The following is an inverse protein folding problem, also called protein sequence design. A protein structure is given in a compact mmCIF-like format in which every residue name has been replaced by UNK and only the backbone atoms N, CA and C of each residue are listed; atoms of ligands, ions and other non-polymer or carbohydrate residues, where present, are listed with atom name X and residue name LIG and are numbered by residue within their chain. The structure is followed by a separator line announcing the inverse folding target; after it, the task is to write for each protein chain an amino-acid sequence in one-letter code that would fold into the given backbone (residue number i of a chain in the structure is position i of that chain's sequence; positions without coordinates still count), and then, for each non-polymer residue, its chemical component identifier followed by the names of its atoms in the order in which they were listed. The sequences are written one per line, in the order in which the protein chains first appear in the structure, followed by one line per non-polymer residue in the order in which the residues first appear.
data_IF_519952684020
#
_entry.id   IF_519952684020
#
_cell.length_a   1.000
_cell.length_b   1.000
_cell.length_c   1.000
_cell.angle_alpha   90.00
_cell.angle_beta   90.00
_cell.angle_gamma   90.00
#
_symmetry.space_group_name_H-M   'P 1'
#
loop_
_entity.id
_entity.type
_entity.pdbx_description
1 polymer ?
#
# COMPACT_ATOMS: atom_id res chain seq x y z
N UNK A 1 -8.43 -1.66 0.50
CA UNK A 1 -8.49 -3.05 0.09
C UNK A 1 -8.91 -4.05 1.42
N UNK A 2 -8.39 -3.31 2.59
CA UNK A 2 -8.49 -4.24 4.21
C UNK A 2 -10.31 -4.53 4.48
N UNK A 3 -11.15 -3.11 4.24
CA UNK A 3 -11.94 -2.78 4.87
C UNK A 3 -13.68 -4.03 4.79
N UNK A 4 -13.16 -5.65 3.28
CA UNK A 4 -13.99 -5.98 3.56
C UNK A 4 -13.78 -7.40 4.46
N UNK A 5 -12.40 -7.75 4.59
CA UNK A 5 -12.37 -9.06 5.25
C UNK A 5 -12.98 -9.74 6.18
N UNK A 6 -13.40 -8.52 7.23
CA UNK A 6 -13.04 -8.97 8.89
C UNK A 6 -14.65 -8.51 9.50
N UNK A 7 -15.79 -8.39 9.56
CA UNK A 7 -16.99 -8.76 10.01
C UNK A 7 -16.76 -9.67 10.59
N UNK A 8 -16.06 -10.77 10.61
CA UNK A 8 -16.20 -12.25 10.79
C UNK A 8 -15.32 -12.22 12.18
N UNK A 9 -14.09 -11.19 12.03
CA UNK A 9 -13.22 -11.31 13.69
C UNK A 9 -12.60 -10.20 13.66
N UNK A 10 -12.89 -9.85 14.69
CA UNK A 10 -12.72 -8.57 15.18
C UNK A 10 -11.12 -7.92 15.34
N UNK A 11 -10.46 -9.79 15.82
CA UNK A 11 -9.17 -9.50 16.04
C UNK A 11 -8.21 -9.39 14.94
N UNK A 12 -8.45 -10.14 14.10
CA UNK A 12 -8.02 -9.61 12.42
C UNK A 12 -8.18 -8.34 11.94
N UNK A 13 -9.06 -7.57 12.17
CA UNK A 13 -8.97 -5.90 11.86
C UNK A 13 -8.11 -5.52 12.71
N UNK A 14 -7.70 -5.52 13.95
CA UNK A 14 -6.74 -4.98 15.11
C UNK A 14 -5.08 -5.43 14.10
N UNK A 15 -4.93 -7.01 14.15
CA UNK A 15 -3.60 -7.44 13.69
C UNK A 15 -3.33 -7.35 12.58
N UNK A 16 -4.11 -6.75 11.34
CA UNK A 16 -3.52 -6.21 9.98
C UNK A 16 -3.39 -5.01 9.91
N UNK A 17 -4.47 -4.11 10.63
CA UNK A 17 -4.16 -2.47 10.88
C UNK A 17 -2.47 -2.45 11.58
N UNK A 18 -2.20 -3.27 12.76
CA UNK A 18 -1.08 -3.05 13.46
C UNK A 18 0.33 -2.94 12.53
N UNK A 19 0.08 -4.34 12.07
CA UNK A 19 1.04 -4.92 11.08
C UNK A 19 1.39 -4.03 10.21
N UNK A 20 0.15 -3.45 9.17
CA UNK A 20 0.50 -2.52 8.10
C UNK A 20 0.83 -0.78 8.69
N UNK A 21 0.51 -0.64 9.76
CA UNK A 21 1.14 0.47 10.53
C UNK A 21 2.81 0.18 11.23
N UNK A 22 3.05 -1.33 11.52
CA UNK A 22 4.31 -1.57 11.69
C UNK A 22 5.61 -1.37 10.26
N UNK A 23 5.06 -1.81 8.95
CA UNK A 23 5.57 -1.85 7.96
C UNK A 23 5.78 -1.32 7.13
N UNK A 24 4.64 0.47 7.58
CA UNK A 24 4.99 1.20 6.95
C UNK A 24 6.07 2.51 7.27
N UNK A 25 5.72 2.03 9.11
CA UNK A 25 6.81 3.08 9.84
C UNK A 25 8.38 2.50 9.15
N UNK A 26 8.61 1.48 9.64
CA UNK A 26 10.01 0.63 8.90
C UNK A 26 9.98 1.05 7.85
N UNK A 27 9.40 1.12 6.76
CA UNK A 27 9.72 1.72 5.14
C UNK A 27 9.47 2.86 4.84
N UNK A 28 9.11 3.88 5.37
CA UNK A 28 9.34 5.47 6.22
C UNK A 28 10.50 5.24 6.32
N UNK A 29 11.00 4.77 7.43
CA UNK A 29 12.42 4.97 7.92
C UNK A 29 13.31 4.73 7.08
N UNK A 30 13.63 3.60 6.83
CA UNK A 30 14.02 3.49 5.34
C UNK A 30 13.85 4.10 4.34
N UNK A 31 13.05 5.13 3.49
CA UNK A 31 13.11 5.93 2.72
C UNK A 31 13.66 7.35 3.34
N UNK A 32 13.42 7.48 4.24
CA UNK A 32 14.12 9.07 4.92
C UNK A 32 15.52 8.40 4.89
N UNK A 33 15.85 7.70 5.46
CA UNK A 33 17.82 7.53 5.23
C UNK A 33 18.26 7.44 3.81
N UNK A 34 17.53 6.57 2.81
CA UNK A 34 17.81 6.80 1.44
C UNK A 34 17.73 7.76 0.93
N UNK A 35 16.65 8.73 0.97
CA UNK A 35 16.40 10.26 0.15
C UNK A 35 17.48 10.73 0.93
N UNK A 36 18.01 11.05 2.24
CA UNK A 36 19.21 11.67 3.05
C UNK A 36 20.19 11.64 2.33
N UNK A 37 20.45 10.09 2.08
CA UNK A 37 21.73 9.64 1.29
C UNK A 37 21.36 10.27 0.28
N UNK A 38 20.92 10.02 -0.78
CA UNK A 38 21.04 10.85 -2.12
C UNK A 38 20.94 12.71 -2.37
N UNK A 39 20.42 12.67 -1.40
CA UNK A 39 20.70 14.53 -1.29
C UNK A 39 22.33 14.95 -0.54
N UNK A 40 22.74 14.00 -0.16
CA UNK A 40 24.69 13.99 0.65
C UNK A 40 24.98 13.15 -0.76
N UNK A 41 25.11 12.17 -1.28
CA UNK A 41 25.54 12.19 -3.13
C UNK A 41 25.71 12.88 -4.17
N UNK A 42 24.69 13.40 -4.00
CA UNK A 42 24.25 15.02 -5.02
C UNK A 42 25.19 16.15 -4.16
N UNK A 43 25.43 16.66 -3.14
CA UNK A 43 26.27 17.47 -2.90
C UNK A 43 27.61 17.26 -2.88
N UNK A 44 28.28 16.20 -3.09
CA UNK A 44 29.86 15.55 -2.98
C UNK A 44 29.43 15.33 -5.06
N UNK A 45 28.95 15.49 -5.67
CA UNK A 45 28.56 15.01 -7.22
C UNK A 45 28.12 16.43 -8.25
N UNK A 46 29.63 16.79 -8.24
CA UNK A 46 29.76 18.36 -8.69
C UNK A 46 29.48 17.82 -10.28
N UNK A 47 28.28 18.56 -10.78
CA UNK A 47 28.17 18.21 -12.54
C UNK A 47 27.44 17.16 -12.92
N UNK A 48 26.66 16.13 -12.12
CA UNK A 48 25.86 14.77 -12.69
C UNK A 48 24.89 15.28 -11.93
N UNK A 49 23.52 15.48 -12.77
CA UNK A 49 21.79 15.85 -12.45
C UNK A 49 21.25 14.90 -13.24
N UNK A 50 20.66 13.48 -11.98
CA UNK A 50 19.66 12.97 -12.36
C UNK A 50 18.09 13.52 -12.21
N UNK A 51 17.91 14.57 -13.18
CA UNK A 51 16.67 15.13 -13.05
C UNK A 51 15.32 14.86 -12.69
N UNK A 52 15.43 13.73 -13.42
CA UNK A 52 13.89 12.65 -13.47
C UNK A 52 14.10 12.09 -12.23
N UNK A 53 14.57 11.02 -11.93
CA UNK A 53 15.04 10.27 -10.97
C UNK A 53 14.95 11.23 -9.83
N UNK A 54 15.60 12.86 -9.34
CA UNK A 54 15.47 13.55 -8.35
C UNK A 54 14.04 14.12 -8.15
N UNK A 55 13.07 14.51 -8.92
CA UNK A 55 12.01 15.06 -8.92
C UNK A 55 10.67 14.16 -8.34
N UNK A 56 10.97 12.81 -8.79
CA UNK A 56 10.18 11.79 -8.95
C UNK A 56 10.12 11.14 -7.63
N UNK A 57 11.52 11.51 -6.90
CA UNK A 57 12.30 10.99 -5.60
C UNK A 57 11.52 12.07 -4.52
N UNK A 58 11.62 12.88 -4.83
CA UNK A 58 10.95 14.34 -3.93
C UNK A 58 9.62 13.98 -3.69
N UNK A 59 8.79 13.94 -4.68
CA UNK A 59 7.33 13.73 -4.93
C UNK A 59 7.35 12.62 -4.05
N UNK A 60 7.89 11.25 -4.66
CA UNK A 60 7.61 10.20 -3.50
C UNK A 60 7.55 10.16 -1.72
N UNK A 61 8.78 10.98 -1.72
CA UNK A 61 8.93 11.43 -0.47
C UNK A 61 8.02 12.37 0.81
N UNK A 62 7.50 13.33 -0.54
CA UNK A 62 6.57 14.15 0.07
C UNK A 62 5.28 13.75 0.64
N UNK A 63 4.89 12.73 -0.68
CA UNK A 63 3.40 12.32 -0.60
C UNK A 63 3.67 10.80 0.59
N UNK A 64 4.71 10.21 0.45
CA UNK A 64 5.12 9.13 1.82
C UNK A 64 4.79 9.87 3.33
N UNK A 65 5.38 11.30 3.23
CA UNK A 65 5.14 11.80 4.79
C UNK A 65 3.68 11.88 4.79
N UNK A 66 3.01 12.37 3.71
CA UNK A 66 1.91 13.35 3.80
C UNK A 66 1.05 11.98 4.06
N UNK A 67 1.19 10.84 3.55
CA UNK A 67 0.23 9.56 3.86
C UNK A 67 0.84 9.17 5.42
N UNK A 68 2.17 8.76 6.03
CA UNK A 68 2.52 8.33 7.51
C UNK A 68 1.56 9.45 7.80
N UNK A 69 1.08 10.92 7.92
CA UNK A 69 0.78 12.03 8.75
C UNK A 69 -1.33 11.61 8.79
N UNK A 70 -1.63 11.03 7.59
CA UNK A 70 -2.79 10.78 7.29
C UNK A 70 -3.38 10.17 8.73
N UNK A 71 -2.67 9.15 9.19
CA UNK A 71 -3.02 8.37 10.32
C UNK A 71 -3.61 9.26 12.16
N UNK A 72 -2.86 10.31 11.95
CA UNK A 72 -3.55 11.40 13.15
C UNK A 72 -4.52 12.16 12.53
N UNK A 73 -4.93 12.27 11.40
CA UNK A 73 -5.99 13.09 11.03
C UNK A 73 -6.85 12.19 10.55
N UNK A 74 -7.14 10.24 11.01
CA UNK A 74 -7.74 9.43 10.96
C UNK A 74 -9.29 9.41 11.97
N UNK A 75 -10.40 10.32 10.56
CA UNK A 75 -11.54 9.85 11.33
C UNK A 75 -12.08 8.54 12.02
N UNK A 76 -13.38 8.80 13.07
CA UNK A 76 -13.97 8.11 13.47
C UNK A 76 -14.83 7.06 12.83
N UNK A 77 -15.13 5.68 12.55
CA UNK A 77 -15.62 4.81 11.60
C UNK A 77 -16.98 5.69 11.55
N UNK A 78 -17.86 6.06 11.94
CA UNK A 78 -19.33 6.08 11.69
C UNK A 78 -19.11 8.10 11.22
N UNK A 79 -17.99 8.63 10.97
CA UNK A 79 -17.83 9.69 10.52
C UNK A 79 -18.02 9.88 8.81
N UNK A 80 -18.86 11.09 8.44
CA UNK A 80 -18.31 11.30 6.96
C UNK A 80 -17.73 11.47 6.56
N UNK A 81 -16.45 12.14 7.21
CA UNK A 81 -15.34 12.46 6.51
C UNK A 81 -14.99 11.04 6.15
N UNK A 82 -14.99 10.10 6.87
CA UNK A 82 -14.14 8.78 6.73
C UNK A 82 -13.88 8.44 5.60
N UNK A 83 -15.50 8.51 5.04
CA UNK A 83 -15.55 8.07 3.31
C UNK A 83 -14.17 9.05 2.40
N UNK A 84 -14.16 10.50 2.95
CA UNK A 84 -13.22 10.84 1.90
C UNK A 84 -11.69 10.39 1.82
N UNK A 85 -11.10 10.67 3.32
CA UNK A 85 -9.77 9.97 4.34
C UNK A 85 -9.70 8.92 3.34
N UNK A 86 -10.43 8.01 3.79
CA UNK A 86 -10.08 6.54 2.52
C UNK A 86 -10.20 6.50 1.35
N UNK A 87 -10.52 7.51 0.25
CA UNK A 87 -10.75 8.12 -0.72
C UNK A 87 -8.86 8.32 -1.10
N UNK A 88 -9.01 9.53 -0.69
CA UNK A 88 -7.35 10.41 -0.21
C UNK A 88 -6.18 9.38 0.26
N UNK A 89 -6.16 8.24 1.15
CA UNK A 89 -5.21 7.81 1.81
C UNK A 89 -5.21 6.69 0.70
N UNK A 90 -5.89 5.98 0.18
CA UNK A 90 -5.88 4.85 -0.81
C UNK A 90 -5.13 5.87 -2.37
N UNK A 91 -6.02 6.56 -2.63
CA UNK A 91 -5.35 7.25 -4.21
C UNK A 91 -3.72 7.72 -3.63
N UNK A 92 -3.65 8.38 -2.97
CA UNK A 92 -2.02 9.15 -2.27
C UNK A 92 -1.14 7.43 -1.88
N UNK A 93 -1.71 6.51 -1.40
CA UNK A 93 -0.90 5.37 -1.31
C UNK A 93 -0.63 4.73 -2.61
N UNK A 94 -1.52 4.85 -3.42
CA UNK A 94 -1.39 3.92 -4.57
C UNK A 94 -0.32 4.60 -5.79
N UNK A 95 -0.61 6.47 -5.83
CA UNK A 95 0.14 6.89 -5.95
C UNK A 95 1.75 7.03 -5.98
N UNK A 96 2.26 6.91 -4.44
CA UNK A 96 3.14 6.38 -3.92
C UNK A 96 3.90 5.15 -4.43
N UNK A 97 3.18 3.70 -4.52
CA UNK A 97 3.97 2.63 -5.10
C UNK A 97 4.06 2.79 -6.50
N UNK A 98 3.18 3.39 -7.20
CA UNK A 98 3.69 3.47 -8.78
C UNK A 98 4.79 4.35 -8.88
N UNK A 99 4.66 5.75 -8.34
CA UNK A 99 6.07 6.28 -8.43
C UNK A 99 7.48 5.51 -8.08
N UNK A 100 7.15 5.21 -7.04
CA UNK A 100 8.21 4.51 -6.06
C UNK A 100 8.82 3.78 -6.84
N UNK A 101 8.27 2.82 -7.54
CA UNK A 101 8.72 1.68 -8.68
C UNK A 101 9.06 2.09 -9.82
N UNK A 102 8.80 2.90 -10.20
CA UNK A 102 8.92 4.08 -11.80
C UNK A 102 10.58 4.45 -10.85
N UNK A 103 10.44 4.93 -9.66
CA UNK A 103 11.59 5.69 -9.44
C UNK A 103 12.90 4.46 -8.99
N UNK A 104 12.45 3.34 -8.59
CA UNK A 104 13.37 2.81 -8.42
C UNK A 104 14.22 1.93 -9.57
N UNK A 105 13.31 1.72 -11.00
CA UNK A 105 14.04 1.25 -12.05
C UNK A 105 15.11 2.30 -12.78
N UNK A 106 14.44 3.73 -12.62
CA UNK A 106 15.25 4.65 -12.91
C UNK A 106 16.39 5.27 -12.02
N UNK A 107 16.87 4.47 -11.11
CA UNK A 107 17.59 4.25 -10.01
C UNK A 107 18.84 3.42 -10.54
N UNK A 108 17.99 1.87 -10.94
CA UNK A 108 18.92 1.04 -11.11
C UNK A 108 19.81 1.62 -12.64
N UNK A 109 18.60 1.99 -13.75
CA UNK A 109 19.11 2.61 -14.82
C UNK A 109 20.54 3.77 -14.46
N UNK A 110 20.52 4.46 -13.58
CA UNK A 110 21.43 5.69 -13.27
C UNK A 110 22.81 4.96 -12.97
N UNK A 111 22.52 3.90 -11.63
CA UNK A 111 23.88 3.09 -11.20
C UNK A 111 24.28 1.92 -11.99
N UNK A 112 23.60 1.74 -13.20
CA UNK A 112 23.36 0.69 -14.02
C UNK A 112 24.53 -0.23 -13.66
N UNK A 113 24.06 -1.36 -12.51
CA UNK A 113 24.39 -2.35 -11.62
C UNK A 113 23.94 -3.38 -12.86
N UNK A 114 25.01 -4.70 -11.87
CA UNK A 114 24.91 -5.96 -12.69
C UNK A 114 23.33 -6.38 -12.93
N UNK A 115 22.84 -6.66 -14.10
CA UNK A 115 21.43 -7.18 -14.31
C UNK A 115 20.64 -8.21 -13.59
N UNK A 116 21.33 -8.71 -12.53
CA UNK A 116 20.89 -9.85 -11.40
C UNK A 116 19.80 -8.83 -10.47
N UNK A 117 20.40 -7.07 -9.94
CA UNK A 117 19.75 -6.27 -9.63
C UNK A 117 18.21 -5.97 -9.76
N UNK A 118 18.38 -5.89 -11.15
CA UNK A 118 16.76 -5.50 -11.90
C UNK A 118 16.27 -6.73 -12.28
N UNK A 119 17.11 -7.83 -12.13
CA UNK A 119 16.01 -9.15 -12.17
C UNK A 119 15.59 -9.59 -10.82
N UNK A 120 16.44 -9.39 -9.59
CA UNK A 120 15.85 -9.53 -8.06
C UNK A 120 14.42 -8.59 -7.55
N UNK A 121 14.97 -7.55 -8.09
CA UNK A 121 13.84 -5.97 -8.24
C UNK A 121 12.16 -6.75 -8.88
N UNK A 122 12.45 -7.35 -10.02
CA UNK A 122 11.47 -8.16 -10.85
C UNK A 122 10.40 -8.61 -10.22
N UNK A 123 11.27 -9.84 -9.62
CA UNK A 123 11.01 -10.89 -8.72
C UNK A 123 10.44 -10.93 -7.81
N UNK A 124 10.67 -9.68 -6.85
CA UNK A 124 10.15 -9.07 -6.10
C UNK A 124 8.62 -8.72 -5.86
N UNK A 125 8.67 -7.62 -7.12
CA UNK A 125 7.43 -7.06 -7.22
C UNK A 125 6.40 -8.29 -7.75
N UNK A 126 6.75 -9.71 -8.40
CA UNK A 126 6.59 -10.51 -8.91
C UNK A 126 5.27 -10.94 -7.71
N UNK A 127 6.51 -11.78 -6.95
CA UNK A 127 6.00 -11.87 -5.62
C UNK A 127 5.15 -11.47 -5.11
N UNK A 128 5.02 -9.74 -4.48
CA UNK A 128 4.78 -9.37 -3.91
C UNK A 128 2.89 -8.77 -4.87
N UNK A 129 2.68 -9.17 -5.94
CA UNK A 129 1.92 -9.14 -6.76
C UNK A 129 1.29 -10.55 -6.57
N UNK A 130 1.62 -11.31 -6.74
CA UNK A 130 0.81 -13.00 -6.40
C UNK A 130 0.35 -13.26 -4.92
N UNK A 131 0.89 -12.72 -3.52
CA UNK A 131 0.34 -12.05 -2.93
C UNK A 131 -0.41 -11.57 -2.35
N UNK A 132 -0.79 -10.43 -2.86
CA UNK A 132 -1.76 -9.27 -3.11
C UNK A 132 -3.09 -10.22 -4.10
N UNK A 133 -2.62 -10.53 -5.27
CA UNK A 133 -3.66 -11.65 -5.94
C UNK A 133 -4.20 -12.80 -5.10
N UNK A 134 -3.72 -13.36 -4.32
CA UNK A 134 -3.97 -14.59 -3.64
C UNK A 134 -4.83 -14.26 -2.54
N UNK A 135 -4.58 -13.03 -1.65
CA UNK A 135 -5.43 -12.19 -0.73
C UNK A 135 -6.78 -11.50 -1.77
N UNK A 136 -6.56 -11.33 -2.26
CA UNK A 136 -7.64 -10.55 -3.09
C UNK A 136 -8.95 -11.68 -3.81
N UNK A 137 -8.49 -13.31 -4.31
CA UNK A 137 -9.45 -14.15 -4.38
C UNK A 137 -9.95 -14.36 -3.55
N UNK A 138 -9.25 -14.83 -2.13
CA UNK A 138 -9.69 -14.79 -0.54
C UNK A 138 -10.57 -14.76 -0.32
N UNK A 139 -10.35 -12.96 -0.13
CA UNK A 139 -11.71 -12.12 -0.13
C UNK A 139 -12.97 -12.68 -0.65
N UNK A 140 -12.99 -12.21 -2.36
CA UNK A 140 -14.08 -12.53 -3.09
C UNK A 140 -14.49 -14.09 -2.58
N UNK A 141 -13.93 -15.34 -2.51
CA UNK A 141 -14.38 -16.49 -2.12
C UNK A 141 -15.39 -16.32 -1.24
N UNK A 142 -14.48 -15.30 0.15
CA UNK A 142 -15.38 -15.66 1.60
C UNK A 142 -16.85 -14.93 1.17
N UNK A 143 -16.49 -13.52 0.61
CA UNK A 143 -17.67 -12.41 0.12
C UNK A 143 -19.21 -13.37 -0.67
N UNK A 144 -18.62 -14.30 -1.45
CA UNK A 144 -19.48 -15.22 -2.29
C UNK A 144 -19.84 -16.11 -1.13
N UNK A 145 -19.19 -16.84 -0.84
CA UNK A 145 -19.67 -17.76 0.76
C UNK A 145 -20.71 -16.91 1.79
N UNK A 146 -20.43 -15.84 2.14
CA UNK A 146 -21.19 -15.51 3.17
C UNK A 146 -22.72 -14.64 2.76
N UNK A 147 -22.18 -14.04 1.68
CA UNK A 147 -23.85 -13.35 0.24
C UNK A 147 -24.69 -14.62 0.08
N UNK A 148 -24.41 -15.39 0.01
CA UNK A 148 -25.03 -17.73 -0.16
C UNK A 148 -25.77 -17.89 1.03
N UNK A 149 -24.76 -17.95 2.01
CA UNK A 149 -25.17 -18.24 3.52
C UNK A 149 -26.17 -17.35 3.71
N UNK A 150 -26.45 -16.13 3.98
CA UNK A 150 -27.38 -15.31 4.05
C UNK A 150 -28.52 -15.29 3.25
N UNK A 151 -28.64 -15.60 2.15
CA UNK A 151 -29.72 -16.29 1.19
C UNK A 151 -30.17 -17.33 1.15
N UNK A 152 -29.44 -18.48 1.81
CA UNK A 152 -30.27 -19.58 2.58
C UNK A 152 -31.35 -19.53 3.26
N UNK A 153 -30.45 -18.31 4.91
CA UNK A 153 -31.43 -18.30 5.68
C UNK A 153 -32.72 -17.16 5.39
N UNK A 154 -32.31 -16.21 4.60
CA UNK A 154 -33.83 -15.64 4.43
C UNK A 154 -34.71 -16.48 3.71
N UNK A 155 -34.11 -17.42 3.06
CA UNK A 155 -34.95 -17.82 2.46
C UNK A 155 -35.98 -19.31 3.40
N UNK A 156 -35.42 -19.62 4.50
CA UNK A 156 -35.79 -20.78 5.20
C UNK A 156 -36.45 -19.72 6.60
N UNK A 157 -36.67 -18.39 6.86
CA UNK A 157 -37.30 -17.24 7.51
C UNK A 157 -38.83 -17.19 6.92
N UNK A 158 -38.56 -17.08 5.61
CA UNK A 158 -39.44 -16.94 4.72
C UNK A 158 -40.59 -18.22 4.40
N UNK A 159 -39.93 -19.48 4.47
CA UNK A 159 -40.46 -20.77 4.75
C UNK A 159 -41.56 -20.94 5.54
N UNK A 160 -41.11 -20.44 6.96
CA UNK A 160 -41.86 -20.62 8.17
C UNK A 160 -42.71 -19.72 8.36
N UNK A 161 -43.51 -19.01 7.86
CA UNK A 161 -44.36 -18.03 8.00
C UNK A 161 -45.56 -19.01 7.99
N UNK A 162 -46.64 -18.89 9.25
CA UNK A 162 -48.04 -19.50 9.40
C UNK A 162 -48.93 -18.68 8.71
#
# INVERSE_FOLDING_TARGET
MIARYMRTFRFAEAFWFYLHVGIQFSSYSLGVAGWATGLKLRAESKGVVYTSHRIIGIIVFSLATLQMLAMFVRPSKDHKYRTYWNIYHHGIGYSILVLGVLNVFKGIEILAPPREWKLCYIALLVLLGLISLSLEVTTWTLLLRNKNSNKSRSRHDVGTSP
#
